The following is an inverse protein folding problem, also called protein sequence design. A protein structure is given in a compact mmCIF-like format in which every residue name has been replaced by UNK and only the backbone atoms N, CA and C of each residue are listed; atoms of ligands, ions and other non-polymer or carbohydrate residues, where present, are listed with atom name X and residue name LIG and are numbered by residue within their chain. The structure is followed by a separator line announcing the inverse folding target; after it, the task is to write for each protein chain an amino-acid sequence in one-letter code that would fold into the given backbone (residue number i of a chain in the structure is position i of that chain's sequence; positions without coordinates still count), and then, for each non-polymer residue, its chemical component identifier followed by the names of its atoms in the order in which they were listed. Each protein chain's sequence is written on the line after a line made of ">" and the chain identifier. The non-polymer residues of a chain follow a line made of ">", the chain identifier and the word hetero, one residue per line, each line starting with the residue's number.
data_IF_790694636095
#
_entry.id   IF_790694636095
#
_cell.length_a   1.000
_cell.length_b   1.000
_cell.length_c   1.000
_cell.angle_alpha   90.00
_cell.angle_beta   90.00
_cell.angle_gamma   90.00
#
_symmetry.space_group_name_H-M   'P 1'
#
loop_
_entity.id
_entity.type
_entity.pdbx_description
1 polymer ?
#
# COMPACT_ATOMS: atom_id res chain seq x y z
N UNK A 1 7.36 14.12 14.01
CA UNK A 1 6.07 13.48 13.32
C UNK A 1 4.84 13.47 13.80
N UNK A 2 4.98 13.38 15.18
CA UNK A 2 3.17 13.20 16.01
C UNK A 2 2.21 14.26 16.23
N UNK A 3 2.29 15.41 14.89
CA UNK A 3 1.26 15.89 14.64
C UNK A 3 1.48 15.83 13.28
N UNK A 4 1.21 15.11 12.58
CA UNK A 4 0.49 15.09 11.05
C UNK A 4 -0.80 13.88 11.15
N UNK A 5 -0.61 12.85 11.96
CA UNK A 5 -1.96 11.96 11.80
C UNK A 5 -2.96 11.85 12.67
N UNK A 6 -4.32 11.63 12.31
CA UNK A 6 -5.66 11.89 13.65
C UNK A 6 -6.03 13.43 14.23
N UNK A 7 -5.44 14.08 13.27
CA UNK A 7 -6.42 15.70 13.42
C UNK A 7 -7.53 16.16 12.64
N UNK A 8 -8.92 15.61 13.40
CA UNK A 8 -9.91 15.94 12.26
C UNK A 8 -10.10 17.23 12.46
N UNK A 9 -9.97 18.26 12.99
CA UNK A 9 -9.78 19.37 13.27
C UNK A 9 -8.86 20.56 11.79
N UNK A 10 -7.68 19.77 11.97
CA UNK A 10 -6.99 19.97 10.45
C UNK A 10 -7.44 19.43 9.64
N UNK A 11 -7.60 18.40 9.68
CA UNK A 11 -8.19 17.89 8.47
C UNK A 11 -9.59 18.71 7.40
N UNK A 12 -10.37 19.29 8.46
CA UNK A 12 -11.50 20.10 8.13
C UNK A 12 -10.95 21.40 7.70
N UNK A 13 -10.08 21.93 8.22
CA UNK A 13 -8.93 23.06 7.90
C UNK A 13 -8.55 23.04 6.24
N UNK A 14 -8.30 21.91 6.04
CA UNK A 14 -7.61 21.44 4.80
C UNK A 14 -8.42 21.46 3.57
N UNK A 15 -9.77 20.73 4.22
CA UNK A 15 -10.89 20.66 2.89
C UNK A 15 -11.50 21.97 2.92
N UNK A 16 -11.46 22.72 3.97
CA UNK A 16 -12.10 23.99 3.73
C UNK A 16 -11.29 24.89 2.65
N UNK A 17 -10.01 24.73 3.03
CA UNK A 17 -8.90 25.56 2.21
C UNK A 17 -9.16 25.02 0.77
N UNK A 18 -9.57 23.22 0.47
CA UNK A 18 -9.06 23.17 -1.00
C UNK A 18 -10.59 23.46 -1.73
N UNK A 19 -11.68 23.43 -0.73
CA UNK A 19 -12.61 24.07 -1.48
C UNK A 19 -13.62 22.64 -1.90
N UNK A 20 -13.37 21.66 -1.66
CA UNK A 20 -14.07 20.54 -1.70
C UNK A 20 -15.57 20.23 -0.95
N UNK A 21 -15.96 20.14 -1.89
CA UNK A 21 -17.25 20.55 -1.62
C UNK A 21 -18.37 19.41 -2.12
N UNK A 22 -17.54 18.20 -2.60
CA UNK A 22 -18.25 17.62 -3.68
C UNK A 22 -18.35 16.18 -3.01
N UNK A 23 -19.45 14.89 -3.10
CA UNK A 23 -19.71 14.00 -2.57
C UNK A 23 -17.93 13.22 -3.21
N UNK A 24 -17.70 12.31 -2.44
CA UNK A 24 -16.55 11.12 -2.76
C UNK A 24 -16.86 9.92 -2.78
N UNK A 25 -16.90 8.87 -3.65
CA UNK A 25 -16.98 7.71 -3.45
C UNK A 25 -15.76 7.12 -3.19
N UNK A 26 -15.94 6.26 -2.09
CA UNK A 26 -14.45 5.22 -1.39
C UNK A 26 -14.75 4.18 -1.91
N UNK A 27 -14.47 3.40 -2.93
CA UNK A 27 -14.01 2.48 -3.23
C UNK A 27 -13.51 0.99 -2.36
N UNK A 28 -14.13 0.34 -2.04
CA UNK A 28 -13.20 -0.70 -1.16
C UNK A 28 -13.45 -1.92 -1.56
N UNK A 29 -11.85 -2.46 -1.72
CA UNK A 29 -11.89 -3.76 -2.51
C UNK A 29 -12.85 -5.10 -1.89
N UNK A 30 -13.27 -6.10 -1.95
CA UNK A 30 -13.80 -7.23 -1.27
C UNK A 30 -12.61 -8.31 -1.47
N UNK A 31 -11.95 -8.07 -0.35
CA UNK A 31 -10.40 -9.18 0.04
C UNK A 31 -11.32 -10.31 1.41
N UNK A 32 -12.20 -9.75 1.67
CA UNK A 32 -12.85 -10.58 3.02
C UNK A 32 -13.61 -9.62 3.90
N UNK A 33 -14.19 -9.77 4.86
CA UNK A 33 -14.99 -9.05 5.50
C UNK A 33 -14.14 -7.79 6.76
N UNK A 34 -13.34 -8.33 7.39
CA UNK A 34 -12.08 -7.99 8.18
C UNK A 34 -11.61 -6.83 7.05
N UNK A 35 -11.20 -6.99 5.91
CA UNK A 35 -11.19 -5.91 4.66
C UNK A 35 -11.90 -4.77 4.24
N UNK A 36 -13.26 -4.98 4.15
CA UNK A 36 -14.53 -4.62 3.70
C UNK A 36 -15.01 -3.26 5.26
N UNK A 37 -14.64 -4.45 6.49
CA UNK A 37 -14.71 -3.46 7.41
C UNK A 37 -13.42 -2.70 7.64
N UNK A 38 -12.80 -2.61 7.61
CA UNK A 38 -11.16 -1.70 7.50
C UNK A 38 -11.80 -0.57 6.72
N UNK A 39 -12.46 -1.05 5.24
CA UNK A 39 -12.58 0.26 4.64
C UNK A 39 -13.52 1.39 4.57
N UNK A 40 -14.68 0.68 5.68
CA UNK A 40 -15.78 1.07 6.11
C UNK A 40 -15.50 2.55 7.30
N UNK A 41 -14.51 1.57 8.10
CA UNK A 41 -14.14 2.21 9.49
C UNK A 41 -13.19 3.62 9.11
N UNK A 42 -12.95 3.22 8.05
CA UNK A 42 -12.12 4.45 7.08
C UNK A 42 -12.69 5.57 6.54
N UNK A 43 -13.94 5.23 5.79
CA UNK A 43 -15.39 5.97 5.66
C UNK A 43 -16.17 6.70 6.88
N UNK A 44 -16.47 6.31 8.06
CA UNK A 44 -16.55 6.97 9.42
C UNK A 44 -15.37 8.13 9.62
N UNK A 45 -14.29 7.65 9.77
CA UNK A 45 -13.18 8.76 10.00
C UNK A 45 -12.85 10.03 9.07
N UNK A 46 -13.19 10.18 7.64
CA UNK A 46 -13.45 10.50 6.64
C UNK A 46 -15.02 11.73 7.26
N UNK A 47 -15.73 11.28 7.15
CA UNK A 47 -17.22 11.66 7.67
C UNK A 47 -17.13 12.51 8.65
N UNK A 48 -16.24 12.02 9.85
CA UNK A 48 -16.17 13.28 10.90
C UNK A 48 -15.01 13.74 10.84
N UNK A 49 -14.68 13.67 9.56
CA UNK A 49 -13.57 15.24 9.36
C UNK A 49 -13.93 16.18 7.99
N UNK A 50 -15.41 15.97 8.13
CA UNK A 50 -16.52 16.65 7.14
C UNK A 50 -16.85 15.94 5.86
N UNK A 51 -16.31 15.12 5.12
CA UNK A 51 -15.76 14.79 4.04
C UNK A 51 -17.59 13.83 3.82
N UNK A 52 -17.99 14.16 2.32
CA UNK A 52 -19.67 13.54 2.40
C UNK A 52 -18.59 12.83 1.24
N UNK A 53 -19.19 11.23 2.25
CA UNK A 53 -18.21 9.90 1.76
C UNK A 53 -19.66 8.48 1.53
N UNK A 54 -19.57 8.10 -0.08
CA UNK A 54 -20.38 6.94 0.13
C UNK A 54 -19.47 6.05 -0.26
N UNK A 55 -19.39 4.49 0.49
CA UNK A 55 -18.55 3.36 0.28
C UNK A 55 -19.17 2.76 -0.78
N UNK A 56 -18.34 2.55 -1.68
CA UNK A 56 -18.61 0.88 -2.99
C UNK A 56 -17.94 0.38 -2.59
N UNK A 57 -18.65 -0.99 -2.28
CA UNK A 57 -17.54 -2.29 -2.36
C UNK A 57 -17.24 -3.02 -3.27
N UNK A 58 -16.59 -3.62 -4.03
CA UNK A 58 -15.84 -4.07 -5.31
C UNK A 58 -15.82 -5.27 -5.07
N UNK A 59 -16.18 -6.64 -6.22
CA UNK A 59 -15.46 -7.73 -5.95
C UNK A 59 -14.01 -7.43 -6.57
N UNK A 60 -13.34 -8.48 -6.65
CA UNK A 60 -11.75 -8.05 -6.73
C UNK A 60 -11.50 -8.02 -8.10
N UNK A 61 -11.77 -8.25 -9.05
CA UNK A 61 -12.22 -8.48 -10.61
C UNK A 61 -12.60 -7.11 -11.08
N UNK A 62 -13.64 -6.41 -10.55
CA UNK A 62 -14.29 -5.16 -10.35
C UNK A 62 -13.28 -3.88 -9.92
N UNK A 63 -12.98 -4.18 -8.81
CA UNK A 63 -11.38 -3.08 -8.41
C UNK A 63 -10.35 -3.18 -9.12
N UNK A 64 -9.61 -4.09 -9.80
CA UNK A 64 -8.75 -4.41 -10.96
C UNK A 64 -8.82 -3.24 -11.74
N UNK A 65 -9.79 -3.75 -12.44
CA UNK A 65 -10.50 -2.99 -13.70
C UNK A 65 -10.68 -1.88 -13.44
N UNK A 66 -11.58 -1.30 -12.35
CA UNK A 66 -11.92 0.26 -11.89
C UNK A 66 -10.88 0.92 -11.74
N UNK A 67 -9.62 0.42 -10.80
CA UNK A 67 -8.70 1.41 -10.17
C UNK A 67 -7.52 1.48 -10.83
N UNK A 68 -7.33 0.78 -11.42
CA UNK A 68 -5.57 -0.09 -11.95
C UNK A 68 -5.42 -0.10 -13.52
N UNK A 69 -7.00 -0.10 -14.18
CA UNK A 69 -7.12 0.07 -15.74
C UNK A 69 -7.60 0.96 -15.79
N UNK A 70 -8.55 1.50 -15.61
CA UNK A 70 -9.74 2.18 -15.99
C UNK A 70 -9.73 4.12 -15.18
N UNK A 71 -8.75 3.33 -13.91
CA UNK A 71 -8.17 5.20 -13.70
C UNK A 71 -9.70 5.69 -12.98
N UNK A 72 -10.90 4.89 -12.62
CA UNK A 72 -12.29 5.90 -12.32
C UNK A 72 -12.51 5.77 -10.94
N UNK A 73 -11.75 6.67 -10.50
CA UNK A 73 -12.34 6.47 -8.72
C UNK A 73 -12.13 7.84 -8.24
N UNK A 74 -12.35 8.10 -7.01
CA UNK A 74 -12.15 9.77 -6.36
C UNK A 74 -11.45 8.98 -5.02
N UNK A 75 -11.19 8.09 -4.62
CA UNK A 75 -10.06 7.40 -3.62
C UNK A 75 -10.92 5.57 -3.37
N UNK A 76 -9.66 4.73 -3.00
CA UNK A 76 -9.62 3.89 -2.92
C UNK A 76 -8.85 2.87 -1.50
N UNK A 77 -9.46 1.86 -1.00
CA UNK A 77 -9.08 1.10 0.00
C UNK A 77 -9.01 -0.33 -0.88
N UNK A 78 -7.29 -1.01 -0.89
CA UNK A 78 -7.22 -1.96 -1.70
C UNK A 78 -5.87 -2.53 -1.78
N UNK A 79 -5.66 -3.64 -2.15
CA UNK A 79 -4.60 -3.98 -2.38
C UNK A 79 -3.56 -3.62 -3.38
N UNK A 80 -2.27 -3.00 -3.74
CA UNK A 80 -1.20 -2.71 -4.44
C UNK A 80 -1.44 -3.89 -5.50
N UNK A 81 -1.22 -3.71 -6.70
CA UNK A 81 -0.49 -4.50 -7.98
C UNK A 81 0.86 -5.55 -7.40
N UNK A 82 1.33 -6.56 -7.20
CA UNK A 82 2.56 -6.96 -6.43
C UNK A 82 3.57 -6.42 -6.72
N UNK A 83 4.61 -6.34 -6.22
CA UNK A 83 5.80 -5.61 -6.85
C UNK A 83 6.66 -6.39 -6.00
N UNK A 84 7.66 -6.74 -6.33
CA UNK A 84 9.08 -7.71 -6.10
C UNK A 84 10.45 -7.13 -5.78
N UNK A 85 10.81 -5.91 -6.11
CA UNK A 85 11.45 -4.63 -5.84
C UNK A 85 11.24 -3.40 -5.43
N UNK A 86 12.12 -2.93 -4.97
CA UNK A 86 11.44 -1.46 -4.56
C UNK A 86 11.81 -0.59 -6.03
N UNK A 87 12.49 -1.05 -6.54
CA UNK A 87 12.07 0.04 -8.39
C UNK A 87 11.37 -0.39 -8.96
N UNK A 88 10.98 -1.89 -8.74
CA UNK A 88 9.41 -2.41 -9.51
C UNK A 88 8.46 -1.15 -8.98
N UNK A 89 8.17 -1.37 -7.51
CA UNK A 89 7.75 -0.77 -7.01
C UNK A 89 7.90 1.08 -7.68
N UNK A 90 8.90 1.49 -7.45
CA UNK A 90 8.91 2.95 -7.42
C UNK A 90 8.48 3.44 -8.97
N UNK A 91 9.44 2.90 -9.70
CA UNK A 91 9.11 2.81 -11.20
C UNK A 91 7.90 2.60 -11.96
N UNK A 92 7.43 1.29 -11.41
CA UNK A 92 6.17 0.91 -11.76
C UNK A 92 5.03 1.58 -11.24
N UNK A 93 4.74 2.01 -9.97
CA UNK A 93 3.54 2.60 -9.57
C UNK A 93 3.82 3.80 -9.21
N UNK A 94 4.72 4.41 -8.61
CA UNK A 94 5.30 5.78 -8.52
C UNK A 94 5.31 6.46 -9.54
N UNK A 95 6.40 6.56 -10.31
CA UNK A 95 6.96 7.57 -11.54
C UNK A 95 5.70 7.78 -12.09
N UNK A 96 5.65 8.85 -12.81
CA UNK A 96 4.80 9.00 -13.49
C UNK A 96 4.73 8.68 -14.69
N UNK A 97 5.59 8.38 -15.50
CA UNK A 97 5.53 7.26 -16.72
C UNK A 97 5.33 5.77 -16.49
N UNK A 98 5.14 5.48 -15.19
CA UNK A 98 4.82 4.35 -14.44
C UNK A 98 3.54 3.41 -15.02
N UNK A 99 3.39 2.27 -15.69
CA UNK A 99 2.68 1.47 -16.50
C UNK A 99 0.86 1.54 -14.88
N UNK A 100 1.44 1.26 -13.71
CA UNK A 100 0.32 1.42 -12.26
C UNK A 100 0.35 2.04 -12.21
N UNK A 101 0.97 4.00 -12.36
CA UNK A 101 0.97 4.80 -11.79
C UNK A 101 -0.82 5.19 -11.73
N UNK A 102 -1.37 5.57 -10.52
CA UNK A 102 -2.60 5.55 -10.54
C UNK A 102 -3.21 7.15 -9.80
N UNK A 103 -2.12 7.18 -8.90
CA UNK A 103 -1.75 8.54 -8.01
C UNK A 103 -1.04 9.50 -8.25
N UNK A 104 -0.50 9.51 -9.76
CA UNK A 104 0.05 10.90 -10.61
C UNK A 104 1.48 10.91 -9.81
N UNK A 105 2.15 11.96 -9.83
CA UNK A 105 3.58 12.60 -9.62
C UNK A 105 4.02 13.66 -9.93
N UNK A 106 5.40 14.25 -8.67
CA UNK A 106 5.84 15.26 -9.62
C UNK A 106 7.14 14.88 -10.30
N UNK A 107 7.47 16.01 -10.82
CA UNK A 107 8.97 16.09 -11.64
C UNK A 107 9.79 15.83 -10.09
N UNK A 108 9.67 16.19 -9.12
CA UNK A 108 10.86 16.28 -8.08
C UNK A 108 10.99 14.62 -7.81
N UNK A 109 9.97 14.08 -7.48
CA UNK A 109 9.89 12.81 -7.36
C UNK A 109 9.77 11.90 -8.22
N UNK A 110 9.85 12.13 -9.83
CA UNK A 110 10.35 11.18 -10.98
C UNK A 110 12.05 11.29 -10.95
N UNK A 111 12.55 12.70 -10.28
CA UNK A 111 14.00 12.68 -10.85
C UNK A 111 14.64 11.96 -9.60
N UNK A 112 14.00 11.86 -7.91
CA UNK A 112 14.79 11.23 -7.06
C UNK A 112 14.51 9.26 -7.59
N UNK A 113 13.32 9.37 -8.13
CA UNK A 113 12.88 8.30 -8.68
C UNK A 113 14.33 7.46 -9.45
N UNK A 114 14.70 8.22 -10.12
CA UNK A 114 15.47 7.59 -11.70
C UNK A 114 16.77 7.49 -11.07
N UNK A 115 16.89 8.48 -9.89
CA UNK A 115 18.75 8.73 -9.00
C UNK A 115 19.05 7.37 -8.13
N UNK A 116 17.57 7.15 -7.97
CA UNK A 116 17.76 6.12 -6.84
C UNK A 116 17.76 4.51 -7.60
N UNK A 117 17.68 4.73 -9.10
CA UNK A 117 17.09 3.27 -9.59
C UNK A 117 18.89 3.10 -10.33
N UNK A 118 19.04 3.87 -10.59
CA UNK A 118 20.68 4.05 -10.86
C UNK A 118 22.02 4.10 -9.97
N UNK A 119 21.69 4.30 -8.98
CA UNK A 119 22.45 4.63 -7.79
C UNK A 119 22.92 2.73 -7.26
N UNK A 120 24.60 2.94 -7.73
CA UNK A 120 25.06 1.94 -7.13
C UNK A 120 25.82 1.46 -5.59
N UNK A 121 26.11 2.54 -4.60
CA UNK A 121 26.22 2.96 -3.25
C UNK A 121 25.05 2.39 -2.47
N UNK A 122 25.16 1.21 -1.94
CA UNK A 122 23.94 1.03 -1.11
C UNK A 122 23.35 1.89 0.32
N UNK A 123 24.39 3.03 0.53
CA UNK A 123 23.98 4.07 1.62
C UNK A 123 23.44 5.20 1.13
N UNK A 124 24.07 5.45 -0.27
CA UNK A 124 23.38 6.99 -1.14
C UNK A 124 22.27 6.04 -1.53
N UNK A 125 22.16 5.03 -2.04
CA UNK A 125 20.56 4.46 -2.40
C UNK A 125 19.84 4.21 -1.38
N UNK A 126 20.27 3.88 -0.11
CA UNK A 126 19.17 3.74 1.12
C UNK A 126 18.34 5.27 1.33
N UNK A 127 20.23 6.50 1.32
CA UNK A 127 19.38 7.72 1.71
C UNK A 127 18.17 8.61 0.83
N UNK A 128 18.79 7.89 -0.34
CA UNK A 128 17.36 8.45 -1.61
C UNK A 128 16.06 7.88 -1.84
N UNK A 129 16.16 6.33 -0.99
CA UNK A 129 14.59 5.97 -1.07
C UNK A 129 13.59 6.62 0.39
N UNK A 130 14.59 7.10 1.29
CA UNK A 130 14.32 7.92 2.64
C UNK A 130 13.41 9.14 2.08
N UNK A 131 14.35 9.80 0.94
CA UNK A 131 14.05 11.31 0.50
C UNK A 131 12.26 10.96 0.03
N UNK A 132 12.43 9.74 -0.87
CA UNK A 132 11.38 9.00 -1.37
C UNK A 132 10.23 9.16 -0.75
N UNK A 133 10.20 8.72 0.44
CA UNK A 133 9.23 8.31 1.25
C UNK A 133 8.49 9.64 1.83
N UNK A 134 9.72 10.33 2.16
CA UNK A 134 9.14 11.83 2.88
C UNK A 134 8.37 12.88 1.39
N UNK A 135 9.11 12.52 0.42
CA UNK A 135 7.71 13.55 -0.75
C UNK A 135 7.09 12.71 -1.53
N UNK A 136 6.89 11.41 -1.18
CA UNK A 136 5.47 10.72 -1.41
C UNK A 136 3.95 10.95 -0.16
N UNK A 137 5.20 11.01 1.01
CA UNK A 137 3.93 11.27 1.98
C UNK A 137 3.98 12.90 2.10
N UNK A 138 4.16 14.00 1.66
CA UNK A 138 4.00 15.52 1.09
C UNK A 138 3.15 15.07 0.67
N UNK A 139 2.95 14.64 -0.66
CA UNK A 139 2.22 14.28 -2.00
C UNK A 139 0.85 13.87 -1.50
N UNK A 140 0.51 12.88 -0.66
CA UNK A 140 -0.59 11.82 0.01
C UNK A 140 -0.62 11.01 -1.05
N UNK A 141 0.38 10.16 -2.01
CA UNK A 141 -0.02 10.07 -3.12
C UNK A 141 -0.30 8.35 -2.50
N UNK A 142 -0.04 6.97 -1.67
CA UNK A 142 -0.08 6.57 -0.93
C UNK A 142 -0.02 6.25 0.49
N UNK A 143 -1.05 6.31 1.36
CA UNK A 143 -1.20 6.29 2.83
C UNK A 143 -1.40 4.63 2.71
N UNK A 144 -0.31 3.76 3.66
CA UNK A 144 -0.19 2.51 4.11
C UNK A 144 -0.79 2.59 5.70
N UNK A 145 -2.19 2.79 5.60
CA UNK A 145 -2.61 3.05 7.66
C UNK A 145 -2.06 1.90 8.40
N UNK A 146 -1.86 0.46 7.53
CA UNK A 146 -1.82 -0.97 8.48
C UNK A 146 -0.69 -1.35 7.49
N UNK A 147 0.27 -2.30 7.93
CA UNK A 147 1.07 -3.50 7.97
C UNK A 147 0.51 -4.44 8.30
N UNK A 148 0.39 -5.68 7.62
CA UNK A 148 -0.32 -6.99 7.63
C UNK A 148 0.95 -7.29 8.63
N UNK A 149 0.66 -8.17 9.71
CA UNK A 149 1.67 -8.99 10.57
C UNK A 149 1.32 -10.30 10.39
N UNK A 150 2.04 -10.73 9.39
CA UNK A 150 1.84 -12.74 9.14
C UNK A 150 2.15 -13.48 10.97
N UNK A 151 1.50 -14.02 10.88
CA UNK A 151 1.66 -15.04 12.39
C UNK A 151 2.05 -16.42 11.83
N UNK A 152 3.02 -16.71 11.91
CA UNK A 152 3.33 -18.41 11.82
C UNK A 152 3.52 -19.44 12.54
N UNK A 153 2.68 -20.68 12.67
CA UNK A 153 2.68 -21.58 13.65
C UNK A 153 3.03 -23.03 13.23
N UNK A 154 4.36 -23.70 13.28
CA UNK A 154 4.67 -25.08 13.10
C UNK A 154 5.17 -25.92 14.34
N UNK A 155 5.26 -26.66 14.03
CA UNK A 155 5.74 -28.04 14.75
C UNK A 155 6.96 -28.24 15.40
N UNK A 156 8.05 -28.11 16.18
CA UNK A 156 9.39 -28.61 16.17
C UNK A 156 10.18 -29.20 15.54
N UNK A 157 9.06 -30.11 14.68
CA UNK A 157 9.71 -31.09 13.48
C UNK A 157 9.76 -30.62 12.37
N UNK A 158 9.37 -29.18 12.48
CA UNK A 158 9.68 -28.87 10.85
C UNK A 158 10.98 -28.30 11.18
N UNK A 159 11.86 -28.18 10.01
CA UNK A 159 13.26 -27.89 9.50
C UNK A 159 13.33 -26.94 8.15
N UNK A 160 14.09 -26.36 8.24
CA UNK A 160 14.54 -25.68 6.56
C UNK A 160 13.02 -24.32 6.55
N UNK A 161 12.47 -24.22 7.72
CA UNK A 161 11.08 -22.79 7.10
C UNK A 161 11.50 -21.73 7.53
N UNK A 162 11.60 -20.82 6.17
CA UNK A 162 12.06 -19.97 6.11
C UNK A 162 10.41 -18.59 5.63
N UNK A 163 10.25 -18.50 6.66
CA UNK A 163 8.72 -17.69 6.93
C UNK A 163 8.98 -16.78 5.73
N UNK A 164 9.32 -16.65 4.41
CA UNK A 164 9.36 -15.81 3.66
C UNK A 164 8.62 -16.51 2.22
N UNK A 165 7.36 -15.62 1.98
CA UNK A 165 7.06 -16.45 0.60
C UNK A 165 6.78 -14.79 -0.04
N UNK A 166 7.66 -14.16 -0.67
CA UNK A 166 7.76 -13.47 -1.55
C UNK A 166 6.21 -14.02 -2.41
N UNK A 167 5.48 -12.87 -2.71
CA UNK A 167 4.43 -13.03 -3.91
C UNK A 167 3.47 -14.66 -3.41
N UNK A 168 3.33 -14.88 -2.42
CA UNK A 168 2.81 -16.44 -1.67
C UNK A 168 3.38 -17.54 -3.16
N UNK A 169 4.52 -17.19 -3.50
CA UNK A 169 5.47 -18.29 -4.23
C UNK A 169 5.63 -19.53 -3.44
N UNK A 170 5.24 -20.71 -3.82
CA UNK A 170 5.20 -22.03 -2.89
C UNK A 170 6.61 -23.19 -3.22
N UNK A 171 7.79 -21.69 -3.64
CA UNK A 171 9.14 -22.61 -3.43
C UNK A 171 9.55 -22.81 -2.34
N UNK A 172 9.34 -21.87 -1.29
CA UNK A 172 9.25 -22.35 0.28
C UNK A 172 9.32 -24.05 0.60
N UNK A 173 7.91 -24.54 -0.08
CA UNK A 173 7.99 -26.15 -0.18
C UNK A 173 8.97 -26.90 -0.09
N UNK A 174 9.82 -26.57 -1.45
CA UNK A 174 10.74 -27.46 -1.28
C UNK A 174 11.83 -27.44 -1.01
N UNK A 175 12.09 -26.68 0.12
CA UNK A 175 13.24 -26.52 0.78
C UNK A 175 12.17 -26.90 2.90
N UNK A 176 11.23 -27.26 2.69
CA UNK A 176 11.09 -27.55 4.16
C UNK A 176 11.03 -29.32 4.51
N UNK A 177 11.37 -29.89 5.11
CA UNK A 177 11.43 -31.04 5.81
C UNK A 177 10.80 -31.30 7.12
N UNK A 178 10.45 -32.86 7.31
CA UNK A 178 10.36 -33.09 8.66
C UNK A 178 11.44 -33.63 9.19
N UNK A 179 11.94 -32.98 10.45
CA UNK A 179 13.11 -34.44 10.65
C UNK A 179 12.15 -35.75 11.25
N UNK A 180 12.85 -36.69 10.92
CA UNK A 180 12.52 -38.26 11.32
C UNK A 180 12.56 -38.08 12.66
N UNK A 181 11.40 -38.98 13.53
CA UNK A 181 11.21 -38.50 14.86
C UNK A 181 12.18 -40.05 15.27
N UNK A 182 13.05 -40.29 15.61
CA UNK A 182 14.17 -41.08 16.55
C UNK A 182 13.33 -41.17 17.34
N UNK A 183 13.17 -42.66 18.14
CA UNK A 183 12.62 -43.26 18.74
C UNK A 183 13.57 -43.10 20.03
N UNK A 184 13.56 -42.50 21.46
CA UNK A 184 14.12 -42.23 22.57
C UNK A 184 14.31 -41.17 23.24
#
# INVERSE_FOLDING_TARGET
>A
MDAVFGDPARARSALDAAGLKESITLIVANFGETYVEHGRLLAEQLKDAGLDVTVEVLSRAAYLRRVWEERDFDAFVGPMPPTDTPNAFLLGLVHSDGAFNVTGGTTALDVLIEQQASELDDATRAELAREIQLEMLSEALFFMAASAAERWAFSDRVTGFVPQMPMGGGDLWAEVGIADGGPG
#
